data_IF_376658433811
#
_entry.id   IF_376658433811
#
_cell.length_a   1.000
_cell.length_b   1.000
_cell.length_c   1.000
_cell.angle_alpha   90.00
_cell.angle_beta   90.00
_cell.angle_gamma   90.00
#
_symmetry.space_group_name_H-M   'P 1'
#
loop_
_entity.id
_entity.type
_entity.pdbx_description
1 polymer ?
#
# COMPACT_ATOMS: atom_id res chain seq x y z
N UNK A 1 16.83 62.55 37.51
CA UNK A 1 17.12 61.86 36.02
C UNK A 1 16.51 60.83 35.76
N UNK A 2 14.85 61.01 35.45
CA UNK A 2 14.65 60.32 34.23
C UNK A 2 14.35 58.73 34.69
N UNK A 3 12.46 58.37 34.64
CA UNK A 3 12.23 58.29 33.25
C UNK A 3 12.34 57.34 32.10
N UNK A 4 11.50 56.56 31.94
CA UNK A 4 10.62 56.25 31.95
C UNK A 4 10.03 55.01 31.22
N UNK A 5 9.24 53.99 31.94
CA UNK A 5 8.40 52.34 30.85
C UNK A 5 8.21 52.96 29.61
N UNK A 6 8.26 52.19 28.63
CA UNK A 6 7.41 53.13 27.50
C UNK A 6 6.18 51.43 27.29
N UNK A 7 5.04 51.97 27.16
CA UNK A 7 3.55 50.97 26.78
C UNK A 7 3.89 50.97 25.33
N UNK A 8 3.64 49.35 24.77
CA UNK A 8 3.36 49.09 23.75
C UNK A 8 1.71 49.14 23.23
N UNK A 9 1.26 49.80 22.20
CA UNK A 9 0.01 49.99 21.37
C UNK A 9 -0.09 50.90 20.13
N UNK A 10 -0.27 50.21 19.08
CA UNK A 10 -1.07 50.27 17.91
C UNK A 10 -0.72 50.15 17.00
N UNK A 11 -0.82 48.99 16.41
CA UNK A 11 -0.47 48.57 14.58
C UNK A 11 -2.60 48.60 14.13
N UNK A 12 -2.42 49.88 13.40
CA UNK A 12 -3.56 50.07 12.07
C UNK A 12 -3.55 48.92 11.32
N UNK A 13 -5.22 48.08 11.38
CA UNK A 13 -6.12 48.19 10.40
C UNK A 13 -6.02 47.99 9.57
N UNK A 14 -6.75 47.18 8.64
CA UNK A 14 -7.06 46.52 7.85
C UNK A 14 -7.37 47.55 6.63
N UNK A 15 -7.60 46.94 5.34
CA UNK A 15 -8.04 47.57 4.54
C UNK A 15 -7.27 46.54 3.11
N UNK A 16 -8.05 45.72 2.34
CA UNK A 16 -8.15 45.59 1.09
C UNK A 16 -9.72 45.04 0.35
N UNK A 17 -10.35 46.09 -0.30
CA UNK A 17 -11.50 45.78 -1.27
C UNK A 17 -11.08 45.80 -2.60
N UNK A 18 -12.09 45.27 -3.20
CA UNK A 18 -12.49 44.56 -4.61
C UNK A 18 -12.19 45.36 -5.44
N UNK A 19 -11.63 44.73 -6.64
CA UNK A 19 -11.55 45.64 -7.70
C UNK A 19 -12.50 44.69 -8.88
N UNK A 20 -13.38 44.78 -9.84
CA UNK A 20 -14.42 44.43 -10.37
C UNK A 20 -14.25 43.73 -11.73
N UNK A 21 -14.87 42.73 -12.32
CA UNK A 21 -15.41 42.39 -13.75
C UNK A 21 -15.55 42.98 -14.75
N UNK A 22 -14.94 42.89 -15.73
CA UNK A 22 -15.58 43.32 -17.26
C UNK A 22 -15.58 41.66 -17.84
N UNK A 23 -16.58 41.96 -18.49
CA UNK A 23 -17.27 40.89 -19.74
C UNK A 23 -16.88 41.43 -21.34
N UNK A 24 -17.06 40.33 -22.18
CA UNK A 24 -17.34 40.89 -23.00
C UNK A 24 -16.80 39.31 -24.00
N UNK A 25 -17.59 38.66 -24.49
CA UNK A 25 -18.32 38.42 -26.14
C UNK A 25 -17.19 38.42 -27.19
N UNK A 26 -17.61 37.94 -28.18
CA UNK A 26 -17.64 36.78 -28.91
C UNK A 26 -16.75 36.58 -29.97
N UNK A 27 -16.93 34.94 -30.75
CA UNK A 27 -18.21 34.84 -32.10
C UNK A 27 -17.42 33.36 -31.88
N UNK A 28 -18.64 32.25 -32.78
CA UNK A 28 -18.37 31.17 -33.07
C UNK A 28 -17.56 31.34 -34.71
N UNK A 29 -17.31 29.86 -34.79
CA UNK A 29 -17.52 29.72 -36.19
C UNK A 29 -17.00 28.25 -36.58
N UNK A 30 -18.18 27.33 -36.72
CA UNK A 30 -18.02 26.10 -36.81
C UNK A 30 -17.11 25.68 -38.63
N UNK A 31 -16.57 24.58 -38.77
CA UNK A 31 -16.66 23.98 -39.98
C UNK A 31 -16.62 22.05 -39.98
N UNK A 32 -17.30 21.77 -40.13
CA UNK A 32 -17.17 20.22 -40.48
C UNK A 32 -16.88 19.71 -41.82
N UNK A 33 -16.24 18.63 -42.20
CA UNK A 33 -15.82 18.06 -43.42
C UNK A 33 -15.77 16.60 -42.75
N UNK A 34 -16.70 15.76 -43.45
CA UNK A 34 -16.95 14.34 -43.60
C UNK A 34 -16.30 13.99 -45.18
N UNK A 35 -15.45 12.78 -45.09
CA UNK A 35 -15.44 11.58 -46.12
C UNK A 35 -14.38 10.52 -45.71
N UNK A 36 -14.47 9.52 -46.22
CA UNK A 36 -15.21 8.72 -46.69
C UNK A 36 -14.28 6.93 -46.97
N UNK A 37 -14.90 5.70 -46.47
CA UNK A 37 -14.58 4.52 -46.94
C UNK A 37 -13.41 4.15 -47.31
N UNK A 38 -12.59 2.87 -46.88
CA UNK A 38 -12.06 2.05 -47.33
C UNK A 38 -12.36 0.58 -47.07
N UNK A 39 -13.40 -0.40 -47.10
CA UNK A 39 -13.14 -1.81 -46.95
C UNK A 39 -11.98 -1.99 -47.92
N UNK A 40 -11.06 -3.05 -47.87
CA UNK A 40 -10.12 -4.36 -48.25
C UNK A 40 -10.40 -5.67 -47.43
N UNK A 41 -10.90 -6.51 -48.17
CA UNK A 41 -11.17 -7.94 -47.98
C UNK A 41 -9.98 -8.86 -48.67
N UNK A 42 -9.00 -10.01 -47.97
CA UNK A 42 -8.72 -11.23 -48.84
C UNK A 42 -7.15 -10.67 -47.81
N UNK A 43 -6.77 -11.60 -47.55
CA UNK A 43 -7.19 -13.48 -47.78
C UNK A 43 -6.54 -14.18 -46.95
N UNK A 44 -6.76 -15.38 -46.29
CA UNK A 44 -6.50 -16.49 -45.77
C UNK A 44 -6.02 -17.38 -46.64
N UNK A 45 -4.50 -17.66 -46.50
CA UNK A 45 -3.89 -19.18 -46.79
C UNK A 45 -3.58 -19.89 -45.81
N UNK A 46 -3.85 -20.92 -45.59
CA UNK A 46 -3.74 -22.09 -45.04
C UNK A 46 -2.07 -22.82 -45.67
N UNK A 47 -1.78 -23.26 -44.94
CA UNK A 47 -0.12 -24.28 -45.22
C UNK A 47 0.14 -25.31 -44.27
N UNK A 48 -0.72 -26.49 -43.56
CA UNK A 48 -0.16 -27.38 -42.97
C UNK A 48 1.12 -27.92 -43.33
N UNK A 49 2.40 -27.69 -43.06
CA UNK A 49 3.47 -29.23 -43.00
C UNK A 49 3.71 -29.75 -41.62
N UNK A 50 4.00 -30.65 -41.80
CA UNK A 50 4.18 -31.65 -40.36
C UNK A 50 5.89 -31.86 -40.81
N UNK A 51 6.68 -32.14 -39.31
CA UNK A 51 8.12 -32.08 -39.53
C UNK A 51 8.63 -31.83 -37.92
N UNK A 52 8.34 -33.40 -37.83
CA UNK A 52 9.10 -34.24 -36.78
C UNK A 52 10.46 -33.73 -36.48
N UNK A 53 11.14 -33.21 -35.17
CA UNK A 53 12.22 -33.39 -34.76
C UNK A 53 12.40 -33.12 -33.59
N UNK A 54 12.82 -33.89 -32.60
CA UNK A 54 13.05 -34.45 -30.95
C UNK A 54 14.38 -33.72 -30.28
N UNK A 55 14.21 -32.52 -29.39
CA UNK A 55 15.28 -32.82 -28.89
C UNK A 55 15.13 -32.40 -27.53
N UNK A 56 15.18 -33.46 -26.91
CA UNK A 56 15.99 -33.14 -25.00
C UNK A 56 15.84 -31.69 -24.24
N UNK A 57 15.48 -31.21 -24.22
CA UNK A 57 16.12 -30.18 -23.22
C UNK A 57 14.74 -29.69 -22.25
N UNK A 58 15.70 -29.73 -21.03
CA UNK A 58 14.99 -29.18 -19.92
C UNK A 58 13.78 -28.52 -19.41
N UNK A 59 12.75 -29.07 -18.78
CA UNK A 59 11.79 -28.46 -17.64
C UNK A 59 12.05 -27.34 -17.03
N UNK A 60 12.62 -25.79 -17.32
CA UNK A 60 12.36 -25.06 -16.92
C UNK A 60 10.91 -24.60 -16.63
N UNK A 61 10.93 -24.67 -14.93
CA UNK A 61 9.85 -24.05 -14.52
C UNK A 61 9.45 -22.89 -14.80
N UNK A 62 8.42 -22.65 -15.81
CA UNK A 62 7.47 -22.09 -16.42
C UNK A 62 6.65 -20.97 -15.36
N UNK A 63 6.94 -20.03 -14.66
CA UNK A 63 5.95 -19.01 -13.95
C UNK A 63 4.50 -19.18 -14.85
N UNK A 64 3.47 -19.58 -14.51
CA UNK A 64 2.15 -19.08 -15.86
C UNK A 64 2.14 -17.40 -15.20
N UNK A 65 2.62 -16.34 -15.67
CA UNK A 65 2.12 -14.83 -16.15
C UNK A 65 1.06 -15.07 -16.07
N UNK A 66 -0.35 -14.41 -15.40
CA UNK A 66 -1.46 -13.99 -15.85
C UNK A 66 -1.00 -13.08 -16.45
N UNK A 67 -2.19 -13.21 -17.48
CA UNK A 67 -2.35 -12.16 -18.60
C UNK A 67 -2.62 -11.03 -18.37
N UNK A 68 -1.61 -10.05 -18.21
CA UNK A 68 -1.73 -8.76 -17.53
C UNK A 68 -1.62 -8.08 -19.42
N UNK A 69 -3.35 -7.44 -19.49
CA UNK A 69 -3.55 -6.30 -20.28
C UNK A 69 -2.61 -5.39 -20.79
N UNK A 70 -1.95 -5.73 -21.71
CA UNK A 70 -0.49 -4.98 -22.33
C UNK A 70 -1.10 -3.84 -22.61
N UNK A 71 -1.81 -3.55 -22.72
CA UNK A 71 -2.09 -1.84 -23.08
C UNK A 71 -2.17 -0.79 -21.32
N UNK A 72 -1.60 -1.33 -20.47
CA UNK A 72 -1.54 -0.45 -19.47
C UNK A 72 -0.32 0.72 -19.84
N UNK A 73 -0.83 1.45 -19.34
CA UNK A 73 -0.24 3.17 -19.31
C UNK A 73 1.04 2.67 -18.37
N UNK A 74 1.33 2.58 -18.02
CA UNK A 74 2.38 1.86 -17.17
C UNK A 74 3.19 0.70 -17.27
N UNK A 75 2.77 0.01 -18.65
CA UNK A 75 3.66 -1.04 -19.03
C UNK A 75 5.24 -1.05 -18.63
N UNK A 76 5.91 0.36 -18.56
CA UNK A 76 7.66 0.63 -18.89
C UNK A 76 7.70 0.79 -17.20
N UNK A 77 7.06 0.63 -16.63
CA UNK A 77 7.48 0.91 -14.94
C UNK A 77 7.23 -0.83 -14.39
N UNK A 78 8.04 -0.81 -13.22
CA UNK A 78 8.70 -2.26 -12.60
C UNK A 78 8.19 -2.12 -11.35
N UNK A 79 7.80 -3.39 -10.88
CA UNK A 79 7.25 -3.20 -9.40
C UNK A 79 8.41 -2.61 -8.62
N UNK A 80 7.95 -2.44 -7.31
CA UNK A 80 9.19 -1.89 -6.26
C UNK A 80 9.79 -3.30 -5.33
N UNK A 81 10.75 -3.18 -5.20
CA UNK A 81 11.13 -4.47 -4.53
C UNK A 81 11.28 -3.97 -3.09
N UNK A 82 10.73 -4.83 -2.53
CA UNK A 82 10.28 -5.48 -1.31
C UNK A 82 11.87 -5.34 -0.82
N UNK A 83 11.48 -4.53 0.70
CA UNK A 83 12.49 -4.15 1.33
C UNK A 83 12.12 -5.31 2.97
N UNK A 84 12.73 -6.84 2.70
CA UNK A 84 12.01 -7.53 3.78
C UNK A 84 13.04 -8.72 4.00
N UNK A 85 13.47 -8.81 5.54
CA UNK A 85 14.00 -9.98 6.23
C UNK A 85 13.55 -10.54 7.50
N UNK A 86 14.34 -11.31 7.97
CA UNK A 86 13.44 -12.16 8.94
C UNK A 86 13.32 -11.43 10.17
N UNK A 87 12.49 -11.58 10.97
CA UNK A 87 12.30 -10.92 12.27
C UNK A 87 12.26 -9.36 12.48
N UNK A 88 11.58 -8.79 11.48
CA UNK A 88 11.19 -7.43 11.28
C UNK A 88 10.51 -7.17 12.69
N UNK A 89 10.69 -5.54 12.90
CA UNK A 89 10.28 -5.18 13.98
C UNK A 89 8.28 -5.09 13.44
N UNK A 90 8.72 -4.78 12.10
CA UNK A 90 7.48 -4.27 11.29
C UNK A 90 7.94 -3.68 10.04
N UNK A 91 6.73 -4.08 9.04
CA UNK A 91 6.67 -4.62 7.99
C UNK A 91 5.20 -3.09 7.46
N UNK A 92 5.52 -2.08 6.66
CA UNK A 92 4.34 -1.02 6.26
C UNK A 92 4.45 -1.68 4.88
N UNK A 93 2.76 -2.18 5.02
CA UNK A 93 1.91 -2.46 3.23
C UNK A 93 1.20 -1.39 2.84
N UNK A 94 2.13 -0.52 1.56
CA UNK A 94 1.03 0.24 0.72
C UNK A 94 0.28 -0.61 0.12
N UNK A 95 -0.80 0.05 -1.01
CA UNK A 95 -1.72 -0.42 -1.50
C UNK A 95 -0.80 -1.33 -2.97
N UNK A 96 0.14 -0.05 -3.60
CA UNK A 96 0.92 -0.48 -4.91
C UNK A 96 1.52 0.68 -4.47
N UNK A 97 2.41 0.98 -6.32
CA UNK A 97 3.84 1.84 -6.03
C UNK A 97 2.64 2.81 -7.29
N UNK A 98 2.43 3.99 -6.37
CA UNK A 98 2.06 5.05 -7.22
C UNK A 98 3.21 5.71 -8.19
N UNK A 99 3.42 6.36 -9.52
CA UNK A 99 3.36 6.82 -10.46
C UNK A 99 5.07 7.19 -10.38
N UNK A 100 5.67 7.76 -9.01
CA UNK A 100 6.38 8.70 -8.71
C UNK A 100 7.09 7.39 -8.14
N UNK A 101 6.88 7.03 -7.25
CA UNK A 101 7.41 5.69 -6.59
C UNK A 101 8.02 4.42 -8.07
N UNK A 102 7.09 4.45 -8.74
CA UNK A 102 7.52 3.31 -9.75
C UNK A 102 8.12 3.99 -10.47
N UNK A 103 8.77 5.14 -10.98
CA UNK A 103 9.63 5.66 -11.87
C UNK A 103 10.47 6.00 -10.95
N UNK A 104 11.25 6.14 -9.43
CA UNK A 104 11.98 6.44 -8.97
C UNK A 104 12.95 5.27 -8.66
N UNK A 105 11.90 3.98 -8.30
CA UNK A 105 11.68 3.21 -7.86
C UNK A 105 12.15 2.67 -6.41
N UNK A 106 11.16 4.39 -5.25
CA UNK A 106 11.63 4.23 -4.14
C UNK A 106 10.03 4.16 -2.99
N UNK A 107 9.65 3.30 -2.04
CA UNK A 107 8.66 3.50 -1.42
C UNK A 107 8.43 5.10 -1.19
N UNK A 108 6.61 5.13 -1.56
CA UNK A 108 5.95 6.60 -1.03
C UNK A 108 6.92 7.73 -1.60
N UNK A 109 7.21 7.84 -2.34
CA UNK A 109 8.41 9.01 -3.24
C UNK A 109 7.83 10.23 -3.55
N UNK A 110 6.89 10.09 -3.39
CA UNK A 110 5.89 11.65 -3.64
C UNK A 110 5.91 12.32 -2.98
N UNK A 111 6.37 13.86 -3.13
CA UNK A 111 6.82 14.69 -1.98
C UNK A 111 5.44 14.85 -1.24
N UNK A 112 4.17 15.13 -1.86
CA UNK A 112 2.90 15.04 -0.84
C UNK A 112 2.15 13.76 -0.35
N UNK A 113 3.27 13.07 -0.47
CA UNK A 113 3.08 11.64 0.42
C UNK A 113 3.65 12.24 2.10
N UNK A 114 2.85 11.66 2.97
CA UNK A 114 3.48 11.82 4.46
C UNK A 114 3.70 10.92 5.30
N UNK A 115 4.30 9.36 4.73
CA UNK A 115 4.87 8.37 5.22
C UNK A 115 5.91 8.95 6.18
N UNK A 116 7.33 8.97 5.38
CA UNK A 116 8.32 9.56 5.96
C UNK A 116 8.47 10.47 6.90
N UNK A 117 7.63 11.49 6.67
CA UNK A 117 7.52 12.59 7.69
C UNK A 117 6.35 12.21 8.71
N UNK A 118 5.57 10.89 8.97
CA UNK A 118 5.27 10.16 10.08
C UNK A 118 6.28 9.45 10.59
N UNK A 119 6.59 8.56 10.08
CA UNK A 119 7.49 7.96 10.50
C UNK A 119 8.67 8.02 11.80
N UNK A 120 8.99 8.98 11.10
CA UNK A 120 10.10 10.15 11.47
C UNK A 120 9.96 10.33 13.16
N UNK A 121 8.44 11.50 12.95
CA UNK A 121 7.80 12.84 13.56
C UNK A 121 7.38 11.39 14.75
N UNK A 122 6.86 10.20 14.81
CA UNK A 122 6.79 9.16 15.71
C UNK A 122 7.54 8.56 16.37
N UNK A 123 8.79 8.96 16.06
CA UNK A 123 9.65 8.28 16.65
C UNK A 123 10.48 6.74 16.50
N UNK A 124 9.87 6.17 14.94
CA UNK A 124 10.22 5.00 14.61
C UNK A 124 11.46 5.13 13.88
N UNK A 125 11.66 6.10 13.26
CA UNK A 125 13.02 6.38 13.17
C UNK A 125 13.89 7.66 13.72
N UNK A 126 15.19 7.75 14.09
CA UNK A 126 15.96 8.81 14.45
C UNK A 126 15.70 9.86 14.10
N UNK A 127 16.29 9.92 12.53
CA UNK A 127 16.36 11.04 11.33
C UNK A 127 15.24 10.75 10.16
N UNK A 128 15.01 12.13 9.50
CA UNK A 128 14.03 12.00 8.61
C UNK A 128 14.80 11.29 7.59
N UNK A 129 14.29 9.79 6.75
CA UNK A 129 14.62 8.86 6.07
C UNK A 129 14.14 9.68 4.54
N UNK A 130 15.21 10.13 3.53
CA UNK A 130 14.61 10.42 2.50
C UNK A 130 14.42 9.27 1.45
N UNK A 131 13.32 9.19 0.75
CA UNK A 131 12.73 8.11 -0.24
C UNK A 131 13.89 6.85 -1.04
N UNK A 132 14.94 8.21 -1.55
CA UNK A 132 16.01 7.56 -1.89
C UNK A 132 16.53 6.55 -0.87
N UNK A 133 16.76 6.27 0.13
CA UNK A 133 17.37 5.38 1.34
C UNK A 133 16.31 4.22 1.72
N UNK A 134 15.23 4.43 1.34
CA UNK A 134 14.28 3.76 1.78
C UNK A 134 14.78 1.99 2.02
N UNK A 135 15.71 1.41 1.38
CA UNK A 135 16.77 0.20 1.17
C UNK A 135 17.07 0.31 2.31
N UNK A 136 17.39 1.64 3.13
CA UNK A 136 18.31 1.44 4.48
C UNK A 136 17.64 0.52 6.13
N UNK A 137 15.96 0.94 5.74
CA UNK A 137 15.10 0.63 7.10
C UNK A 137 15.14 -0.39 7.54
N UNK A 138 15.67 -1.37 6.63
CA UNK A 138 15.44 -3.18 7.83
C UNK A 138 17.05 -2.88 8.50
N UNK A 139 17.95 -2.62 7.96
CA UNK A 139 19.42 -2.43 8.48
C UNK A 139 19.32 -1.41 9.68
N UNK A 140 19.02 -0.54 9.68
CA UNK A 140 19.66 0.85 10.29
C UNK A 140 18.14 1.03 11.72
N UNK A 141 16.69 0.34 11.52
CA UNK A 141 16.03 0.34 12.04
C UNK A 141 14.66 -0.41 12.18
N UNK A 142 15.16 -2.18 11.46
CA UNK A 142 14.75 -3.01 11.81
C UNK A 142 12.88 -2.77 11.43
N UNK A 143 12.69 -2.08 10.32
CA UNK A 143 11.26 -1.59 9.62
C UNK A 143 11.99 -2.10 8.07
N UNK A 144 10.30 -2.80 7.93
CA UNK A 144 10.34 -3.36 6.40
C UNK A 144 9.41 -2.72 5.79
N UNK A 145 9.68 -2.82 4.08
CA UNK A 145 8.64 -1.87 2.83
C UNK A 145 7.89 -3.46 2.19
N UNK A 146 6.81 -3.16 1.79
CA UNK A 146 5.64 -3.48 0.71
C UNK A 146 4.98 -3.48 0.03
N UNK A 147 3.94 -3.76 -0.98
CA UNK A 147 2.83 -3.21 -1.10
C UNK A 147 1.80 -4.81 -1.46
N UNK A 148 0.75 -4.43 -1.11
CA UNK A 148 -0.44 -5.58 -1.29
C UNK A 148 -0.21 -5.92 -2.87
N UNK A 149 0.10 -5.35 -4.03
CA UNK A 149 -0.54 -4.60 -5.34
C UNK A 149 1.12 -4.83 -6.02
N UNK A 150 1.74 -5.16 -6.55
CA UNK A 150 2.69 -4.96 -7.55
C UNK A 150 2.87 -4.02 -8.50
N UNK A 151 1.40 -3.78 -9.37
CA UNK A 151 1.10 -3.26 -10.18
C UNK A 151 1.15 -1.87 -9.91
N UNK A 152 2.08 -1.06 -10.83
CA UNK A 152 1.66 0.12 -10.68
C UNK A 152 0.56 1.10 -10.95
N UNK A 153 0.12 2.48 -10.40
CA UNK A 153 -1.23 3.01 -11.29
C UNK A 153 -0.97 4.50 -10.69
N UNK A 154 -1.19 5.36 -10.96
CA UNK A 154 -1.28 7.00 -10.71
C UNK A 154 -2.76 7.22 -9.70
N UNK A 155 -3.34 6.08 -9.61
CA UNK A 155 -4.52 6.22 -8.92
C UNK A 155 -4.74 4.77 -7.77
N UNK A 156 -4.94 4.86 -6.78
CA UNK A 156 -5.40 3.33 -6.08
C UNK A 156 -6.72 3.22 -6.99
N UNK A 157 -7.80 3.96 -6.84
CA UNK A 157 -8.89 3.73 -7.58
C UNK A 157 -8.72 2.54 -8.73
N UNK A 158 -7.85 3.10 -10.03
CA UNK A 158 -7.35 2.18 -10.68
C UNK A 158 -6.92 0.26 -10.80
N UNK A 159 -6.64 0.03 -9.50
CA UNK A 159 -6.34 -1.72 -9.17
C UNK A 159 -8.19 -1.89 -8.40
N UNK A 160 -8.30 -2.79 -9.96
CA UNK A 160 -9.52 -3.58 -8.93
C UNK A 160 -9.54 -4.36 -7.84
N UNK A 161 -11.17 -4.19 -7.29
CA UNK A 161 -11.06 -5.19 -6.41
C UNK A 161 -10.44 -6.64 -6.21
N UNK A 162 -10.75 -7.44 -7.29
CA UNK A 162 -10.01 -9.26 -7.65
C UNK A 162 -9.10 -8.72 -7.42
N UNK A 163 -7.95 -8.20 -8.19
CA UNK A 163 -6.79 -7.78 -8.21
C UNK A 163 -6.08 -7.75 -6.83
N UNK A 164 -6.54 -6.90 -6.13
CA UNK A 164 -6.35 -6.67 -4.76
C UNK A 164 -6.54 -8.14 -3.60
N UNK A 165 -7.41 -9.15 -4.02
CA UNK A 165 -7.87 -10.29 -3.18
C UNK A 165 -6.73 -11.17 -4.26
N UNK A 166 -6.79 -10.93 -5.32
CA UNK A 166 -5.62 -12.15 -5.52
C UNK A 166 -4.13 -12.13 -5.24
N UNK A 167 -3.91 -10.64 -4.90
CA UNK A 167 -2.49 -11.15 -4.78
C UNK A 167 -2.46 -11.11 -2.90
N UNK A 168 -3.57 -11.28 -2.37
CA UNK A 168 -3.42 -11.31 -0.54
C UNK A 168 -2.42 -13.21 -0.78
N UNK A 169 -3.29 -13.81 -0.79
CA UNK A 169 -2.06 -15.13 -1.28
C UNK A 169 -0.47 -14.91 -1.23
N UNK A 170 0.23 -14.41 -1.83
CA UNK A 170 1.29 -14.21 -2.18
C UNK A 170 1.97 -13.34 -1.11
N UNK A 171 1.16 -12.15 -0.37
CA UNK A 171 1.59 -11.15 0.56
C UNK A 171 1.43 -11.91 1.83
N UNK A 172 0.42 -12.93 2.17
CA UNK A 172 0.45 -14.09 3.28
C UNK A 172 1.64 -15.05 3.36
N UNK A 173 1.99 -15.40 2.16
CA UNK A 173 3.78 -15.98 1.92
C UNK A 173 4.54 -15.25 2.10
N UNK A 174 4.64 -14.17 1.83
CA UNK A 174 5.66 -13.14 2.26
C UNK A 174 5.77 -13.06 3.48
N UNK A 175 4.73 -12.94 4.30
CA UNK A 175 4.46 -12.60 5.87
C UNK A 175 4.86 -14.29 6.66
N UNK A 176 5.24 -15.19 6.22
CA UNK A 176 4.95 -16.51 7.06
C UNK A 176 6.77 -16.76 5.84
N UNK A 177 7.15 -16.36 5.82
CA UNK A 177 8.53 -16.34 5.21
C UNK A 177 9.45 -15.48 6.31
N UNK A 178 9.01 -14.41 5.93
CA UNK A 178 9.82 -13.09 6.87
C UNK A 178 9.52 -12.97 8.49
N UNK A 179 8.11 -13.51 9.05
CA UNK A 179 7.85 -13.66 10.06
C UNK A 179 8.26 -12.11 11.20
N UNK A 180 7.82 -11.10 10.56
CA UNK A 180 7.72 -9.89 10.94
C UNK A 180 6.95 -9.65 12.29
N UNK A 181 6.99 -8.70 13.47
CA UNK A 181 6.38 -8.99 14.73
C UNK A 181 5.00 -7.77 14.53
N UNK A 182 5.31 -6.61 13.49
CA UNK A 182 4.16 -6.05 13.35
C UNK A 182 3.22 -6.32 11.93
N UNK A 183 2.36 -5.92 10.66
CA UNK A 183 2.28 -5.62 9.71
C UNK A 183 1.28 -4.06 9.70
N UNK A 184 1.62 -3.14 9.03
CA UNK A 184 0.99 -2.09 8.82
C UNK A 184 0.33 -1.51 8.04
N UNK A 185 -0.80 -1.82 7.59
CA UNK A 185 -1.73 -1.68 6.29
C UNK A 185 -1.83 0.05 6.46
N UNK A 186 -1.19 0.77 5.54
CA UNK A 186 -0.85 2.33 5.30
C UNK A 186 -2.30 2.78 4.08
N UNK A 187 -3.76 2.28 4.86
CA UNK A 187 -5.08 3.03 4.39
C UNK A 187 -6.01 1.31 4.75
N UNK A 188 -6.84 1.92 5.01
CA UNK A 188 -8.42 1.22 5.62
C UNK A 188 -8.88 0.33 4.30
N UNK A 189 -8.71 0.76 2.95
CA UNK A 189 -8.77 0.25 1.70
C UNK A 189 -8.44 -1.62 1.76
N UNK A 190 -7.02 -1.57 2.05
CA UNK A 190 -6.26 -2.88 2.01
C UNK A 190 -6.17 -3.98 2.76
N UNK A 191 -6.57 -3.17 4.23
CA UNK A 191 -6.84 -3.93 5.42
C UNK A 191 -8.28 -4.22 4.94
N UNK A 192 -8.88 -3.55 4.49
CA UNK A 192 -10.70 -4.66 4.24
C UNK A 192 -10.43 -5.66 3.37
N UNK A 193 -9.65 -5.45 2.71
CA UNK A 193 -9.36 -6.94 1.48
C UNK A 193 -8.47 -7.96 1.82
N UNK A 194 -7.78 -7.65 2.99
CA UNK A 194 -6.86 -8.82 3.81
C UNK A 194 -7.96 -9.06 5.19
N UNK A 195 -8.58 -8.19 5.61
CA UNK A 195 -9.08 -8.94 6.48
C UNK A 195 -10.68 -9.80 6.16
N UNK A 196 -11.20 -9.08 5.20
CA UNK A 196 -12.36 -10.07 4.38
C UNK A 196 -11.60 -11.63 3.86
N UNK A 197 -10.19 -11.39 3.49
CA UNK A 197 -9.69 -13.14 3.11
C UNK A 197 -9.28 -13.53 4.20
N UNK A 198 -9.01 -13.33 5.44
CA UNK A 198 -8.82 -13.72 6.43
C UNK A 198 -9.53 -14.64 6.91
N UNK A 199 -10.84 -13.86 6.94
CA UNK A 199 -12.23 -14.43 7.99
C UNK A 199 -13.00 -15.43 6.83
N UNK A 200 -12.56 -15.48 5.21
CA UNK A 200 -12.65 -16.77 4.69
C UNK A 200 -11.82 -18.05 5.01
N UNK A 201 -10.46 -17.53 4.99
CA UNK A 201 -9.51 -18.98 5.92
C UNK A 201 -9.82 -19.13 6.86
N UNK A 202 -10.31 -18.26 7.73
CA UNK A 202 -11.28 -18.64 9.37
C UNK A 202 -12.39 -19.53 8.93
N UNK A 203 -13.32 -19.18 8.60
CA UNK A 203 -14.27 -19.86 8.32
C UNK A 203 -13.92 -21.26 7.30
N UNK A 204 -13.28 -21.26 6.62
CA UNK A 204 -13.19 -22.68 5.87
C UNK A 204 -12.62 -23.70 6.51
N UNK A 205 -12.06 -23.76 7.82
CA UNK A 205 -11.22 -24.79 8.79
C UNK A 205 -12.70 -24.74 10.20
N UNK A 206 -13.46 -24.12 10.21
CA UNK A 206 -14.88 -24.44 11.12
C UNK A 206 -15.97 -24.65 10.21
N UNK A 207 -16.70 -26.19 10.45
CA UNK A 207 -17.82 -26.32 9.89
C UNK A 207 -19.05 -25.11 10.31
N UNK A 208 -19.88 -24.90 9.40
CA UNK A 208 -20.96 -23.78 9.75
C UNK A 208 -21.47 -23.57 11.03
N UNK A 209 -21.17 -22.72 12.13
CA UNK A 209 -21.85 -22.01 12.77
C UNK A 209 -22.31 -20.53 12.92
N UNK A 210 -23.23 -20.28 13.49
CA UNK A 210 -24.71 -19.85 12.81
C UNK A 210 -24.23 -17.76 12.57
N UNK A 211 -24.86 -17.40 11.51
CA UNK A 211 -24.37 -16.15 11.07
C UNK A 211 -25.24 -15.00 12.26
N UNK A 212 -24.56 -14.77 13.47
CA UNK A 212 -24.71 -13.85 14.03
C UNK A 212 -23.65 -12.51 14.28
N UNK A 213 -22.77 -12.25 13.10
CA UNK A 213 -21.40 -11.59 13.34
C UNK A 213 -22.29 -9.96 12.93
N UNK A 214 -22.13 -9.44 14.15
CA UNK A 214 -22.37 -7.41 13.96
C UNK A 214 -21.08 -7.26 13.39
N UNK A 215 -21.82 -6.07 12.37
CA UNK A 215 -20.95 -5.42 11.37
C UNK A 215 -20.08 -4.24 12.46
N UNK A 216 -18.95 -4.95 13.38
CA UNK A 216 -18.58 -3.89 14.43
C UNK A 216 -17.37 -3.33 12.82
N UNK A 217 -17.57 -1.93 13.11
CA UNK A 217 -16.96 -0.56 11.96
C UNK A 217 -15.32 -0.94 12.02
N UNK A 218 -14.65 -1.19 10.53
CA UNK A 218 -13.12 -1.38 10.83
C UNK A 218 -12.68 0.05 11.20
N UNK A 219 -11.73 -0.33 12.62
CA UNK A 219 -11.04 0.89 12.92
C UNK A 219 -9.46 0.98 12.38
N UNK A 220 -8.68 1.87 12.98
CA UNK A 220 -7.61 2.01 12.70
C UNK A 220 -6.76 1.65 14.09
N UNK A 221 -5.75 1.26 14.41
CA UNK A 221 -4.72 0.98 15.06
C UNK A 221 -4.82 -0.87 14.92
N UNK A 222 -4.49 -1.29 16.37
CA UNK A 222 -4.47 -2.78 16.44
C UNK A 222 -5.74 -3.66 15.91
N UNK A 223 -5.32 -4.45 15.60
CA UNK A 223 -6.90 -5.08 14.98
C UNK A 223 -7.01 -6.29 15.75
N UNK A 224 -8.32 -6.91 15.56
CA UNK A 224 -8.84 -7.84 16.10
C UNK A 224 -8.00 -9.22 15.66
N UNK A 225 -7.10 -9.38 14.51
CA UNK A 225 -6.80 -10.56 14.04
C UNK A 225 -5.40 -10.86 14.35
N UNK A 226 -4.84 -11.79 14.32
CA UNK A 226 -3.34 -12.04 14.08
C UNK A 226 -3.05 -13.16 13.37
N UNK A 227 -2.27 -13.80 12.39
CA UNK A 227 -1.61 -14.49 11.65
C UNK A 227 -0.36 -15.66 12.60
N UNK A 228 -0.90 -16.79 12.74
CA UNK A 228 0.15 -17.50 13.38
C UNK A 228 0.72 -18.52 12.50
N UNK A 229 2.13 -18.92 12.65
CA UNK A 229 2.78 -19.71 12.00
C UNK A 229 2.69 -20.91 12.63
N UNK A 230 2.70 -22.11 11.74
CA UNK A 230 2.35 -23.51 12.39
C UNK A 230 4.10 -24.36 12.30
N UNK A 231 4.63 -23.50 12.05
CA UNK A 231 6.41 -24.20 12.66
C UNK A 231 6.59 -22.81 13.29
N UNK A 232 7.91 -23.83 14.50
CA UNK A 232 8.35 -23.04 15.17
C UNK A 232 9.47 -22.70 14.09
N UNK A 233 10.28 -21.46 14.31
CA UNK A 233 11.70 -21.05 13.78
C UNK A 233 12.62 -19.99 14.98
N UNK A 234 13.48 -20.69 15.45
CA UNK A 234 14.35 -20.03 16.85
C UNK A 234 14.70 -18.99 16.37
N UNK A 235 14.22 -18.14 17.26
CA UNK A 235 14.47 -16.77 16.93
C UNK A 235 13.70 -15.30 16.25
N UNK A 236 12.75 -16.20 15.58
CA UNK A 236 11.76 -15.26 14.81
C UNK A 236 9.82 -15.55 15.73
N UNK A 237 9.75 -14.50 15.32
CA UNK A 237 8.06 -14.53 15.82
C UNK A 237 6.95 -15.73 15.74
N UNK A 238 6.19 -16.23 16.59
CA UNK A 238 5.64 -17.03 15.76
C UNK A 238 4.23 -16.40 15.80
N UNK A 239 3.91 -15.57 15.84
CA UNK A 239 2.90 -14.13 15.68
C UNK A 239 3.09 -13.27 14.51
N UNK A 240 2.29 -12.40 13.39
CA UNK A 240 2.24 -11.42 13.38
C UNK A 240 0.86 -10.84 13.43
N UNK A 241 1.45 -9.41 14.03
CA UNK A 241 -0.26 -8.73 14.97
C UNK A 241 -0.49 -7.49 13.70
N UNK A 242 -1.40 -7.32 13.34
CA UNK A 242 -2.05 -6.57 12.37
C UNK A 242 -2.42 -5.03 12.76
N UNK A 243 -1.97 -4.25 12.01
CA UNK A 243 -2.27 -2.75 12.48
C UNK A 243 -2.93 -1.69 11.09
N UNK A 244 -3.41 -1.07 11.13
CA UNK A 244 -4.14 0.14 10.53
C UNK A 244 -3.81 1.47 10.96
N UNK A 245 -3.16 1.83 9.36
CA UNK A 245 -2.92 3.76 9.89
C UNK A 245 -3.94 4.37 8.26
N UNK A 246 -4.21 5.53 8.43
CA UNK A 246 -4.82 5.89 7.27
C UNK A 246 -3.81 6.08 6.24
N UNK A 247 -5.01 5.82 4.57
CA UNK A 247 -3.73 6.28 4.03
C UNK A 247 -2.62 7.71 3.75
N UNK A 248 -1.47 7.58 3.39
CA UNK A 248 -0.10 8.83 3.89
C UNK A 248 -0.32 9.98 2.49
N UNK A 249 -0.98 9.41 1.53
CA UNK A 249 -0.97 10.08 0.45
C UNK A 249 -1.89 11.41 0.86
N UNK A 250 -0.61 12.88 0.33
CA UNK A 250 -1.62 14.03 0.19
C UNK A 250 -3.00 14.43 -0.21
N UNK A 251 -3.49 13.25 -1.18
CA UNK A 251 -4.97 13.27 -1.93
C UNK A 251 -5.88 12.78 -1.09
N UNK A 252 -5.10 12.65 0.26
CA UNK A 252 -6.67 12.21 1.33
C UNK A 252 -6.01 13.38 2.46
N UNK A 253 -7.42 13.96 2.17
CA UNK A 253 -7.80 14.90 3.44
C UNK A 253 -8.35 14.75 4.73
N UNK A 254 -8.83 13.41 4.40
CA UNK A 254 -9.76 13.37 5.61
C UNK A 254 -8.89 12.91 7.38
N UNK A 255 -7.52 13.24 7.19
CA UNK A 255 -6.38 12.45 7.59
C UNK A 255 -5.32 13.50 7.54
N UNK A 256 -5.54 14.78 9.00
CA UNK A 256 -4.37 15.35 8.46
C UNK A 256 -3.09 14.38 9.36
N UNK A 257 -1.56 15.17 8.97
CA UNK A 257 -0.72 14.72 9.41
C UNK A 257 -0.65 14.84 10.82
N UNK A 258 -1.11 15.36 11.80
CA UNK A 258 -1.15 15.06 13.31
C UNK A 258 -1.71 13.82 13.59
N UNK A 259 -2.99 13.83 13.22
CA UNK A 259 -4.02 12.75 13.29
C UNK A 259 -2.95 11.33 12.64
N UNK A 260 -1.86 11.21 11.30
CA UNK A 260 -1.47 10.13 10.98
C UNK A 260 -0.64 9.98 11.69
N UNK A 261 0.58 11.04 12.40
CA UNK A 261 1.79 10.96 13.72
C UNK A 261 0.82 10.16 14.70
N UNK A 262 -0.17 10.66 15.44
CA UNK A 262 -0.64 9.74 16.46
C UNK A 262 -0.70 8.60 16.69
N UNK A 263 -1.49 7.60 15.12
CA UNK A 263 -1.13 6.23 15.23
C UNK A 263 -0.29 5.86 14.70
N UNK A 264 0.79 6.64 14.12
CA UNK A 264 2.28 5.95 14.00
C UNK A 264 2.75 6.08 15.10
N UNK A 265 2.62 6.52 15.93
CA UNK A 265 3.49 6.82 17.72
C UNK A 265 2.51 5.64 18.44
N UNK A 266 1.23 5.11 18.21
CA UNK A 266 0.63 4.50 19.01
C UNK A 266 1.23 3.00 18.56
N UNK A 267 1.58 2.76 17.14
CA UNK A 267 2.42 1.51 16.70
C UNK A 267 3.29 1.64 16.96
N UNK A 268 4.46 2.79 16.96
CA UNK A 268 5.83 2.70 17.98
C UNK A 268 5.34 2.51 19.22
N UNK A 269 4.71 2.55 20.04
CA UNK A 269 4.92 2.30 21.31
C UNK A 269 4.37 0.96 21.74
N UNK A 270 3.63 -0.01 20.38
CA UNK A 270 3.69 -1.21 20.41
C UNK A 270 4.89 -1.68 20.43
N UNK A 271 5.19 -1.72 19.32
CA UNK A 271 6.51 -2.09 18.95
C UNK A 271 7.78 -2.19 19.79
N UNK A 272 7.94 -1.27 21.05
CA UNK A 272 8.53 -1.37 21.49
C UNK A 272 8.25 -1.90 22.77
N UNK A 273 7.05 -2.35 23.16
CA UNK A 273 6.61 -3.13 24.24
C UNK A 273 6.95 -4.56 24.09
N UNK A 274 7.82 -5.35 24.80
CA UNK A 274 7.43 -6.73 24.79
C UNK A 274 6.49 -7.52 24.64
N UNK A 275 6.24 -8.35 23.72
CA UNK A 275 5.31 -9.13 23.23
C UNK A 275 4.41 -9.76 24.03
N UNK A 276 5.52 -9.94 25.41
CA UNK A 276 4.35 -10.65 26.66
C UNK A 276 3.66 -9.49 27.35
N UNK A 277 3.73 -8.45 27.18
CA UNK A 277 3.06 -7.20 27.84
C UNK A 277 1.34 -6.97 26.72
N UNK A 278 1.37 -7.37 25.46
CA UNK A 278 0.47 -7.36 24.51
C UNK A 278 -0.58 -8.00 24.63
N UNK A 279 -1.62 -8.04 25.27
CA UNK A 279 -2.81 -9.03 25.47
C UNK A 279 -3.36 -9.11 24.06
N UNK A 280 -3.00 -10.47 23.31
CA UNK A 280 -3.70 -11.04 21.81
C UNK A 280 -4.32 -11.95 22.21
N UNK A 281 -4.70 -12.43 23.51
CA UNK A 281 -6.23 -13.49 24.01
C UNK A 281 -7.33 -13.62 23.36
N UNK A 282 -7.91 -11.98 23.15
CA UNK A 282 -8.97 -12.03 22.45
C UNK A 282 -8.76 -11.69 20.96
N UNK A 283 -7.89 -12.00 20.43
CA UNK A 283 -7.90 -12.12 18.73
C UNK A 283 -7.56 -13.10 18.49
N UNK A 284 -8.57 -12.81 16.81
CA UNK A 284 -8.88 -13.86 16.34
C UNK A 284 -7.37 -14.68 15.37
N UNK A 285 -7.24 -15.93 15.95
CA UNK A 285 -6.32 -16.66 15.23
C UNK A 285 -6.26 -17.09 13.66
N UNK A 286 -5.69 -16.36 13.07
CA UNK A 286 -5.06 -17.27 11.13
C UNK A 286 -4.09 -17.93 11.21
N UNK A 287 -4.16 -19.28 11.43
CA UNK A 287 -2.88 -20.00 10.68
C UNK A 287 -2.91 -20.15 9.37
N UNK A 288 -1.71 -19.48 8.61
CA UNK A 288 -1.35 -19.40 7.40
C UNK A 288 -0.08 -20.53 7.64
N UNK A 289 -0.12 -21.49 6.51
CA UNK A 289 0.45 -22.24 6.24
C UNK A 289 1.40 -22.04 5.12
N UNK A 290 2.49 -21.40 4.59
CA UNK A 290 3.15 -21.23 3.32
C UNK A 290 2.85 -22.22 2.18
N UNK A 291 2.59 -21.90 1.05
CA UNK A 291 2.03 -22.90 -0.35
C UNK A 291 3.58 -23.12 -0.65
N UNK A 292 5.31 -22.47 -0.47
CA UNK A 292 5.93 -22.45 -1.02
C UNK A 292 7.34 -23.33 0.22
N UNK A 293 7.78 -24.10 -0.10
CA UNK A 293 8.40 -24.75 1.06
C UNK A 293 10.11 -23.43 1.25
#
# INVERSE_FOLDING_TARGET
MQLGSTTVARGSRVECEAGELVTRKTDQEQTQAKTAKKRTRRERHTSESAGENSHHRDRRYSAKKSKQNNNSPYAHLHPLQDYLHPGLDVVFCGINPGRMSAETGHHFANPTNHFWRCLHRSGMTTTLVPPSEDFSLPERFNVGLTNLVDRPSTQACELSRAEMVDSVPAFLDKLARHRPRFVCFVGMVIWEIVRNSLAKLSQQGMKKLEKGRSKKKNQMGLQTYKLLYGNEIAGLPQETLLFVVPCTSGRVVQYQIPDKIALFTKLQTLVRMPSSEIDTSGMECVVWRSSSP
#
